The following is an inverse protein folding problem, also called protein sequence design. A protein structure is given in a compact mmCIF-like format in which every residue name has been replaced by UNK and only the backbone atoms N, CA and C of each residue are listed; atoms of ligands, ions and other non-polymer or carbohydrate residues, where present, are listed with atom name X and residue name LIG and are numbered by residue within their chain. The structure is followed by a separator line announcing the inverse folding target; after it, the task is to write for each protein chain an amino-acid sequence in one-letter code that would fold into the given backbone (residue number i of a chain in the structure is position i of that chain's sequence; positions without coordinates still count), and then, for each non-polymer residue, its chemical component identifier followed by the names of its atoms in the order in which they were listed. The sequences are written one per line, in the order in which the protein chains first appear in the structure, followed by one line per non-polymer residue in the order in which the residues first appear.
data_IF_353949284951
#
_entry.id   IF_353949284951
#
_cell.length_a   1.000
_cell.length_b   1.000
_cell.length_c   1.000
_cell.angle_alpha   90.00
_cell.angle_beta   90.00
_cell.angle_gamma   90.00
#
_symmetry.space_group_name_H-M   'P 1'
#
loop_
_entity.id
_entity.type
_entity.pdbx_description
1 polymer ?
#
# COMPACT_ATOMS: atom_id res chain seq x y z
N UNK A 1 19.26 53.69 14.70
CA UNK A 1 19.71 52.89 16.17
C UNK A 1 21.14 52.06 15.72
N UNK A 2 22.32 52.89 16.74
CA UNK A 2 23.40 52.06 16.24
C UNK A 2 23.43 50.48 16.68
N UNK A 3 23.80 49.65 15.99
CA UNK A 3 23.73 48.28 16.27
C UNK A 3 25.44 48.19 17.15
N UNK A 4 25.30 47.25 18.20
CA UNK A 4 26.21 47.49 18.98
C UNK A 4 27.14 46.54 18.51
N UNK A 5 28.40 47.03 18.29
CA UNK A 5 29.79 45.73 17.81
C UNK A 5 30.31 44.63 18.35
N UNK A 6 30.07 43.69 17.64
CA UNK A 6 29.93 42.31 18.04
C UNK A 6 31.64 42.19 18.29
N UNK A 7 31.81 41.87 19.69
CA UNK A 7 33.44 41.40 20.44
C UNK A 7 34.38 40.95 19.48
N UNK A 8 35.73 41.32 19.06
CA UNK A 8 36.19 40.70 18.92
C UNK A 8 36.90 39.58 19.25
N UNK A 9 37.00 38.43 17.77
CA UNK A 9 37.67 37.21 19.00
C UNK A 9 38.86 36.82 19.43
N UNK A 10 39.81 38.19 19.55
CA UNK A 10 40.95 38.17 19.85
C UNK A 10 41.04 38.46 21.36
N UNK A 11 39.18 38.83 22.21
CA UNK A 11 39.50 39.43 23.65
C UNK A 11 39.32 37.89 24.21
N UNK A 12 38.30 37.17 23.98
CA UNK A 12 38.15 35.59 24.40
C UNK A 12 39.28 34.47 24.88
N UNK A 13 40.10 34.80 23.68
CA UNK A 13 41.65 33.53 23.97
C UNK A 13 42.45 33.92 24.97
N UNK A 14 42.23 35.36 25.23
CA UNK A 14 43.72 36.18 26.20
C UNK A 14 42.72 35.85 27.96
N UNK A 15 41.60 35.65 28.19
CA UNK A 15 40.66 35.54 29.49
C UNK A 15 40.89 34.03 29.77
N UNK A 16 41.00 32.72 28.55
CA UNK A 16 40.83 31.12 29.02
C UNK A 16 42.67 31.12 29.54
N UNK A 17 43.47 31.81 28.85
CA UNK A 17 45.05 31.54 29.13
C UNK A 17 45.41 32.34 30.96
N UNK A 18 44.90 33.59 30.95
CA UNK A 18 45.23 34.04 32.36
C UNK A 18 44.37 33.04 33.42
N UNK A 19 43.39 32.90 32.97
CA UNK A 19 42.66 31.91 34.15
C UNK A 19 43.17 30.02 34.57
N UNK A 20 43.67 29.78 33.38
CA UNK A 20 44.16 28.96 33.34
C UNK A 20 45.93 28.93 34.33
N UNK A 21 46.88 29.81 33.91
CA UNK A 21 47.71 30.12 34.43
C UNK A 21 47.62 30.84 35.94
N UNK A 22 46.50 30.61 36.16
CA UNK A 22 46.19 31.01 37.76
C UNK A 22 46.06 29.82 38.28
N UNK A 23 45.38 28.95 38.14
CA UNK A 23 45.32 27.74 38.07
C UNK A 23 46.09 26.39 38.05
N UNK A 24 47.02 26.79 37.74
CA UNK A 24 48.86 26.12 37.96
C UNK A 24 48.08 24.49 36.49
N UNK A 25 47.76 24.80 35.94
CA UNK A 25 47.41 23.87 34.82
C UNK A 25 48.39 24.21 33.52
N UNK A 26 48.99 22.56 33.27
CA UNK A 26 49.75 22.70 32.19
C UNK A 26 48.84 23.24 31.06
N UNK A 27 49.78 23.80 29.62
CA UNK A 27 48.80 24.45 28.73
C UNK A 27 48.45 23.37 27.76
N UNK A 28 48.56 22.16 27.68
CA UNK A 28 47.91 21.16 27.08
C UNK A 28 47.10 20.65 27.40
N UNK A 29 46.45 20.12 28.90
CA UNK A 29 45.44 20.00 29.70
C UNK A 29 44.06 21.09 29.44
N UNK A 30 44.86 22.41 29.48
CA UNK A 30 43.70 23.31 29.01
C UNK A 30 43.00 23.34 27.31
N UNK A 31 44.28 23.13 26.42
CA UNK A 31 44.00 22.78 24.91
C UNK A 31 42.66 21.74 24.91
N UNK A 32 43.44 20.50 25.75
CA UNK A 32 42.53 19.31 25.44
C UNK A 32 41.25 19.30 26.13
N UNK A 33 41.00 20.03 26.80
CA UNK A 33 39.37 19.88 28.00
C UNK A 33 39.07 21.36 26.94
N UNK A 34 39.47 22.15 26.05
CA UNK A 34 38.68 22.84 25.50
C UNK A 34 37.94 22.80 24.24
N UNK A 35 39.13 21.64 23.46
CA UNK A 35 38.79 20.65 22.30
C UNK A 35 37.51 20.07 22.55
N UNK A 36 37.44 19.31 23.65
CA UNK A 36 36.68 18.24 24.45
C UNK A 36 35.19 19.06 24.60
N UNK A 37 35.77 20.06 25.39
CA UNK A 37 34.18 21.28 25.31
C UNK A 37 33.73 21.75 24.00
N UNK A 38 34.57 21.89 23.17
CA UNK A 38 34.11 22.33 21.60
C UNK A 38 33.37 21.36 21.04
N UNK A 39 33.70 20.11 20.82
CA UNK A 39 33.24 18.78 20.32
C UNK A 39 32.00 18.89 21.07
N UNK A 40 31.92 18.37 22.47
CA UNK A 40 30.40 18.55 22.67
C UNK A 40 29.49 19.28 22.81
N UNK A 41 29.99 20.95 22.86
CA UNK A 41 29.09 21.87 22.31
C UNK A 41 28.54 21.93 21.10
N UNK A 42 29.34 21.15 19.91
CA UNK A 42 29.14 21.32 18.69
C UNK A 42 27.96 19.95 18.89
N UNK A 43 28.38 18.53 19.36
CA UNK A 43 27.18 17.67 19.06
C UNK A 43 26.10 18.06 19.66
N UNK A 44 26.22 18.79 20.93
CA UNK A 44 24.82 19.45 21.39
C UNK A 44 23.98 20.38 20.71
N UNK A 45 24.58 20.94 19.82
CA UNK A 45 23.83 22.12 18.63
C UNK A 45 23.48 21.16 17.78
N UNK A 46 24.28 20.25 16.92
CA UNK A 46 23.57 19.11 15.89
C UNK A 46 22.47 18.04 16.53
N UNK A 47 22.43 17.80 17.96
CA UNK A 47 21.11 16.84 18.39
C UNK A 47 20.29 18.15 18.42
N UNK A 48 20.57 19.43 18.94
CA UNK A 48 19.22 20.16 19.30
C UNK A 48 18.50 20.70 18.02
N UNK A 49 19.44 20.70 16.77
CA UNK A 49 19.12 21.20 15.65
C UNK A 49 18.11 20.38 14.85
N UNK A 50 18.78 19.39 15.41
CA UNK A 50 18.00 17.76 15.00
C UNK A 50 16.62 17.98 15.15
N UNK A 51 16.81 17.99 16.69
CA UNK A 51 15.43 17.71 17.29
C UNK A 51 14.45 19.21 17.02
N UNK A 52 14.92 19.69 16.67
CA UNK A 52 14.11 20.88 15.97
C UNK A 52 13.59 21.09 14.33
N UNK A 53 14.54 20.36 13.60
CA UNK A 53 13.80 20.00 12.42
C UNK A 53 12.88 18.79 12.07
N UNK A 54 12.99 17.99 13.39
CA UNK A 54 12.14 17.02 13.05
C UNK A 54 10.88 17.48 13.51
N UNK A 55 10.57 18.78 14.02
CA UNK A 55 9.25 19.12 15.00
C UNK A 55 8.52 20.25 13.74
N UNK A 56 9.72 21.18 13.61
CA UNK A 56 9.34 22.45 13.20
C UNK A 56 9.90 22.51 11.71
N UNK A 57 9.21 23.45 10.51
CA UNK A 57 9.58 23.12 9.23
C UNK A 57 10.65 24.58 9.33
N UNK A 58 12.18 24.80 9.26
CA UNK A 58 12.69 25.75 8.93
C UNK A 58 13.74 26.13 7.96
N UNK A 59 13.61 27.57 7.92
CA UNK A 59 13.55 28.15 6.32
C UNK A 59 15.42 28.33 6.45
N UNK A 60 15.61 28.73 5.15
CA UNK A 60 17.06 28.85 4.89
C UNK A 60 17.58 29.84 5.45
N UNK A 61 17.15 30.40 6.57
CA UNK A 61 17.48 32.06 7.00
C UNK A 61 17.22 31.15 9.21
N UNK A 62 17.07 29.98 9.14
CA UNK A 62 17.09 29.14 10.26
C UNK A 62 15.41 29.83 10.93
N UNK A 63 14.91 30.33 10.86
CA UNK A 63 13.20 30.85 10.92
C UNK A 63 12.86 29.58 11.08
N UNK A 64 11.70 29.70 12.62
CA UNK A 64 10.61 28.11 12.43
C UNK A 64 9.46 28.79 11.66
N UNK A 65 8.76 28.21 10.95
CA UNK A 65 7.89 28.99 9.97
C UNK A 65 6.59 27.85 10.78
N UNK A 66 6.48 27.19 11.92
CA UNK A 66 6.23 26.79 12.42
C UNK A 66 6.09 25.12 12.41
N UNK A 67 5.14 24.66 13.29
CA UNK A 67 4.98 22.88 13.23
C UNK A 67 5.32 22.46 11.77
N UNK A 68 6.32 21.18 11.84
CA UNK A 68 6.36 20.48 10.54
C UNK A 68 4.70 19.89 10.47
N UNK A 69 4.32 20.66 9.37
CA UNK A 69 2.98 19.66 8.15
C UNK A 69 3.17 18.11 8.42
N UNK A 70 2.18 18.32 9.35
CA UNK A 70 1.90 16.29 9.28
C UNK A 70 2.20 16.05 7.69
N UNK A 71 2.51 14.92 6.68
CA UNK A 71 2.49 14.07 5.50
C UNK A 71 0.70 14.17 5.34
N UNK A 72 0.54 14.75 4.37
CA UNK A 72 -0.89 14.32 4.20
C UNK A 72 -1.22 12.54 3.66
N UNK A 73 -0.05 12.34 2.99
CA UNK A 73 0.21 10.92 2.66
C UNK A 73 0.37 9.90 3.84
N UNK A 74 0.60 10.61 4.89
CA UNK A 74 0.74 9.30 6.16
C UNK A 74 -0.28 8.29 6.69
N UNK A 75 -1.35 8.97 6.84
CA UNK A 75 -2.68 7.90 6.97
C UNK A 75 -2.64 6.42 6.05
N UNK A 76 -2.43 7.19 4.70
CA UNK A 76 -2.72 6.49 3.43
C UNK A 76 -1.60 5.22 2.85
N UNK A 77 -0.07 6.06 4.05
CA UNK A 77 1.42 5.23 3.96
C UNK A 77 0.57 4.50 4.90
N UNK A 78 0.21 4.43 5.67
CA UNK A 78 0.20 3.48 6.93
C UNK A 78 -0.71 2.24 6.82
N UNK A 79 -1.73 2.74 6.06
CA UNK A 79 -3.04 1.75 4.92
C UNK A 79 -2.37 1.01 4.33
N UNK A 80 -1.50 1.71 3.26
CA UNK A 80 -0.78 0.40 2.11
C UNK A 80 0.13 -0.61 2.70
N UNK A 81 1.07 0.18 3.89
CA UNK A 81 1.77 -0.36 4.37
C UNK A 81 0.71 -2.08 5.16
N UNK A 82 -0.31 -1.68 5.80
CA UNK A 82 -0.82 -2.78 6.35
C UNK A 82 -1.61 -3.84 5.43
N UNK A 83 -2.20 -3.26 4.20
CA UNK A 83 -2.80 -3.91 3.27
C UNK A 83 -1.86 -4.74 2.54
N UNK A 84 -0.48 -4.04 2.34
CA UNK A 84 1.10 -5.08 1.61
C UNK A 84 1.04 -6.48 2.49
N UNK A 85 0.83 -6.61 3.63
CA UNK A 85 0.92 -7.43 4.92
C UNK A 85 -0.55 -8.19 4.92
N UNK A 86 -1.70 -7.95 5.48
CA UNK A 86 -2.74 -8.24 5.63
C UNK A 86 -3.22 -8.69 4.52
N UNK A 87 -3.20 -8.83 2.82
CA UNK A 87 -3.21 -9.45 2.04
C UNK A 87 -2.70 -10.94 2.01
N UNK A 88 -1.26 -10.90 2.01
CA UNK A 88 -0.45 -11.97 1.76
C UNK A 88 -1.09 -13.43 2.17
N UNK A 89 -1.32 -14.00 3.62
CA UNK A 89 -2.26 -14.97 3.59
C UNK A 89 -3.46 -15.00 3.03
N UNK A 90 -4.11 -13.92 2.85
CA UNK A 90 -5.28 -14.62 1.79
C UNK A 90 -5.10 -14.58 0.49
N UNK A 91 -3.57 -14.36 -0.34
CA UNK A 91 -3.37 -14.29 -1.61
C UNK A 91 -2.99 -15.78 -1.43
N UNK A 92 -1.83 -15.93 -0.46
CA UNK A 92 -1.54 -17.52 -0.07
C UNK A 92 -2.70 -18.70 -0.25
N UNK A 93 -3.57 -18.63 0.61
CA UNK A 93 -4.67 -19.53 1.07
C UNK A 93 -5.34 -19.64 -0.19
N UNK A 94 -5.68 -18.10 -0.98
CA UNK A 94 -6.06 -18.46 -2.41
C UNK A 94 -5.28 -19.35 -3.30
N UNK A 95 -3.94 -18.96 -3.39
CA UNK A 95 -3.29 -20.18 -4.38
C UNK A 95 -3.47 -21.48 -4.18
N UNK A 96 -3.06 -21.50 -2.99
CA UNK A 96 -3.00 -22.84 -2.00
C UNK A 96 -4.17 -23.93 -2.55
N UNK A 97 -5.63 -23.27 -2.75
CA UNK A 97 -6.35 -24.31 -3.03
C UNK A 97 -6.83 -24.15 -4.44
N UNK A 98 -5.43 -23.93 -5.14
CA UNK A 98 -5.67 -23.95 -6.53
C UNK A 98 -4.74 -24.93 -7.25
N UNK A 99 -5.46 -25.77 -7.87
CA UNK A 99 -4.33 -26.64 -8.64
C UNK A 99 -3.52 -26.37 -9.99
N UNK A 100 -2.20 -25.83 -9.58
CA UNK A 100 -1.87 -25.12 -10.58
C UNK A 100 -0.92 -26.85 -11.92
N UNK A 101 -0.92 -27.58 -11.37
CA UNK A 101 -0.95 -28.74 -11.83
C UNK A 101 -2.17 -29.04 -13.28
N UNK A 102 -3.45 -29.08 -12.78
CA UNK A 102 -4.35 -28.85 -14.18
C UNK A 102 -4.26 -27.71 -15.00
N UNK A 103 -3.56 -26.57 -14.50
CA UNK A 103 -3.63 -25.07 -15.27
C UNK A 103 -2.58 -25.58 -16.07
N UNK A 104 -0.99 -26.05 -15.74
CA UNK A 104 0.09 -26.71 -16.44
C UNK A 104 -0.01 -27.78 -17.81
N UNK A 105 -1.72 -28.34 -17.41
CA UNK A 105 -1.62 -29.34 -18.05
C UNK A 105 -2.43 -29.40 -19.39
N UNK A 106 -3.53 -28.59 -19.16
CA UNK A 106 -4.11 -27.34 -20.16
C UNK A 106 -3.44 -26.39 -20.88
N UNK A 107 -2.26 -26.03 -20.18
CA UNK A 107 -1.33 -24.88 -21.15
C UNK A 107 -0.20 -25.44 -21.97
N UNK A 108 0.10 -26.46 -21.36
CA UNK A 108 1.13 -27.05 -22.31
C UNK A 108 0.89 -28.44 -22.53
N UNK A 109 0.19 -29.39 -21.88
CA UNK A 109 0.10 -30.74 -22.67
C UNK A 109 -1.43 -30.92 -23.53
N UNK A 110 -2.06 -29.39 -23.53
CA UNK A 110 -3.54 -29.71 -24.43
C UNK A 110 -4.31 -30.36 -23.78
N UNK A 111 -4.42 -30.55 -22.59
CA UNK A 111 -5.73 -31.25 -21.57
C UNK A 111 -6.76 -29.68 -21.95
N UNK A 112 -7.60 -31.17 -22.16
CA UNK A 112 -9.31 -30.05 -22.39
C UNK A 112 -9.25 -29.13 -21.19
N UNK A 113 -9.81 -28.04 -21.51
CA UNK A 113 -10.88 -27.21 -19.78
C UNK A 113 -12.16 -27.68 -19.69
N UNK A 114 -11.82 -28.33 -18.60
CA UNK A 114 -12.90 -29.10 -18.28
C UNK A 114 -14.27 -28.19 -17.71
N UNK A 115 -13.84 -27.39 -16.35
CA UNK A 115 -14.33 -26.15 -15.97
C UNK A 115 -13.39 -25.62 -14.63
N UNK A 116 -14.11 -24.03 -14.36
CA UNK A 116 -13.42 -23.54 -13.34
C UNK A 116 -13.66 -24.22 -12.11
N UNK A 117 -14.41 -25.03 -11.43
CA UNK A 117 -14.92 -25.64 -10.74
C UNK A 117 -13.80 -27.03 -10.11
N UNK A 118 -12.91 -27.26 -11.00
CA UNK A 118 -12.63 -28.64 -11.17
C UNK A 118 -11.20 -28.08 -10.72
N UNK A 119 -10.61 -26.91 -10.91
CA UNK A 119 -9.16 -26.60 -11.05
C UNK A 119 -9.29 -25.84 -9.39
N UNK A 120 -9.87 -25.97 -8.57
CA UNK A 120 -10.48 -25.26 -7.17
C UNK A 120 -10.49 -26.75 -6.43
N UNK A 121 -9.65 -27.30 -5.45
CA UNK A 121 -9.16 -28.51 -4.41
C UNK A 121 -10.04 -27.91 -3.28
N UNK A 122 -9.86 -26.84 -2.85
CA UNK A 122 -10.76 -26.37 -1.73
C UNK A 122 -9.78 -26.92 -0.65
N UNK A 123 -9.21 -27.43 -0.19
CA UNK A 123 -8.31 -27.87 1.07
C UNK A 123 -8.59 -27.37 2.38
N UNK A 124 -7.65 -26.30 2.06
CA UNK A 124 -7.51 -24.89 3.24
C UNK A 124 -9.11 -23.63 2.82
N UNK A 125 -10.25 -24.40 2.04
CA UNK A 125 -11.26 -23.34 2.23
C UNK A 125 -11.78 -22.54 2.97
N UNK A 126 -12.11 -23.63 4.20
CA UNK A 126 -12.19 -22.97 5.55
C UNK A 126 -11.69 -21.57 6.10
N UNK A 127 -10.13 -22.27 6.61
CA UNK A 127 -8.88 -20.99 7.01
C UNK A 127 -9.63 -19.71 5.89
N UNK A 128 -9.11 -19.84 4.41
CA UNK A 128 -9.21 -19.11 3.45
C UNK A 128 -10.24 -18.05 3.66
N UNK A 129 -11.51 -18.55 3.74
CA UNK A 129 -13.16 -17.73 4.60
C UNK A 129 -13.03 -16.92 5.39
N UNK A 130 -12.49 -17.95 6.51
CA UNK A 130 -12.44 -16.79 7.93
C UNK A 130 -11.14 -15.86 7.78
N UNK A 131 -9.85 -15.95 7.15
CA UNK A 131 -8.85 -14.76 6.81
C UNK A 131 -9.20 -13.72 5.89
N UNK A 132 -9.84 -14.05 4.83
CA UNK A 132 -10.57 -13.08 3.81
C UNK A 132 -11.66 -12.54 4.61
N UNK A 133 -12.35 -12.91 5.34
CA UNK A 133 -13.63 -12.12 6.31
C UNK A 133 -13.07 -11.34 6.86
N UNK A 134 -11.67 -11.99 7.87
CA UNK A 134 -11.24 -10.50 8.83
C UNK A 134 -10.21 -9.82 8.34
N UNK A 135 -9.61 -9.99 7.09
CA UNK A 135 -9.22 -9.35 6.12
C UNK A 135 -10.26 -7.72 6.32
N UNK A 136 -11.11 -7.93 5.47
CA UNK A 136 -12.12 -7.35 5.14
C UNK A 136 -13.11 -6.46 5.85
N UNK A 137 -12.65 -7.22 7.18
CA UNK A 137 -13.77 -6.54 8.19
C UNK A 137 -12.55 -5.51 9.12
N UNK A 138 -11.35 -6.23 8.96
CA UNK A 138 -10.25 -4.67 9.44
C UNK A 138 -9.95 -3.93 8.64
N UNK A 139 -9.71 -3.97 6.94
CA UNK A 139 -9.92 -3.12 6.21
C UNK A 139 -10.85 -2.03 6.28
N UNK A 140 -11.94 -2.56 6.02
CA UNK A 140 -13.59 -1.91 6.65
C UNK A 140 -13.32 -0.70 7.93
N UNK A 141 -12.95 -0.99 8.77
CA UNK A 141 -12.96 -0.44 10.13
C UNK A 141 -11.80 0.42 10.02
N UNK A 142 -10.83 -0.02 9.51
CA UNK A 142 -9.49 1.21 8.92
C UNK A 142 -10.26 2.00 8.03
N UNK A 143 -11.20 2.23 7.36
CA UNK A 143 -11.73 3.21 6.09
C UNK A 143 -12.39 4.01 6.69
N UNK A 144 -13.49 3.30 7.69
CA UNK A 144 -14.49 4.09 8.18
C UNK A 144 -13.54 5.13 9.39
N UNK A 145 -12.94 4.36 10.10
CA UNK A 145 -12.55 5.34 11.27
C UNK A 145 -11.04 6.08 10.54
N UNK A 146 -10.45 5.99 9.31
CA UNK A 146 -9.50 7.06 8.63
C UNK A 146 -10.18 7.20 7.53
N UNK A 147 -11.00 7.94 6.83
CA UNK A 147 -11.50 7.50 5.54
C UNK A 147 -10.58 9.15 4.86
N UNK A 148 -9.69 9.44 5.10
CA UNK A 148 -8.32 9.76 4.35
C UNK A 148 -7.36 8.88 4.32
N UNK A 149 -7.28 7.56 4.61
CA UNK A 149 -6.45 6.97 3.61
C UNK A 149 -6.39 6.02 2.55
N UNK A 150 -7.99 6.46 1.79
CA UNK A 150 -7.91 6.28 0.26
C UNK A 150 -8.65 7.48 -0.11
N UNK A 151 -8.44 7.68 -1.41
CA UNK A 151 -9.37 8.60 -2.46
C UNK A 151 -11.01 8.92 -2.50
N UNK A 152 -11.26 7.89 -2.52
CA UNK A 152 -12.98 7.72 -2.03
C UNK A 152 -13.42 6.53 -1.39
N UNK A 153 -13.36 7.27 0.07
CA UNK A 153 -13.61 6.40 1.02
C UNK A 153 -14.84 5.62 0.77
N UNK A 154 -16.38 6.71 0.63
CA UNK A 154 -17.29 6.09 0.15
C UNK A 154 -17.63 4.71 -0.82
N UNK A 155 -17.08 5.06 -1.73
CA UNK A 155 -16.56 4.13 -2.94
C UNK A 155 -16.27 2.53 -2.44
N UNK A 156 -15.22 3.16 -1.86
CA UNK A 156 -14.61 1.23 -1.36
C UNK A 156 -15.30 0.95 0.01
N UNK A 157 -16.09 1.53 1.19
CA UNK A 157 -16.96 1.14 2.05
C UNK A 157 -18.27 0.34 1.16
N UNK A 158 -18.71 0.83 0.64
CA UNK A 158 -19.68 0.54 -0.26
C UNK A 158 -19.46 -0.75 -1.20
N UNK A 159 -17.71 -1.29 -1.73
CA UNK A 159 -17.36 -2.21 -2.37
C UNK A 159 -17.14 -3.16 -0.95
N UNK A 160 -16.70 -2.60 -0.24
CA UNK A 160 -16.43 -3.75 1.07
C UNK A 160 -17.80 -4.74 1.39
N UNK A 161 -18.48 -3.63 1.62
CA UNK A 161 -19.94 -4.19 2.42
C UNK A 161 -20.60 -4.92 1.12
N UNK A 162 -20.40 -4.92 -0.05
CA UNK A 162 -20.88 -5.70 -1.03
C UNK A 162 -19.89 -7.30 -1.09
N UNK A 163 -18.82 -6.80 -1.21
CA UNK A 163 -17.82 -8.42 -0.84
C UNK A 163 -17.77 -8.97 0.23
N UNK A 164 -18.26 -8.27 1.57
CA UNK A 164 -18.37 -9.07 2.89
C UNK A 164 -19.72 -9.95 2.69
N UNK A 165 -20.83 -8.98 2.06
CA UNK A 165 -22.24 -9.55 1.99
C UNK A 165 -22.36 -11.09 0.76
N UNK A 166 -21.12 -10.92 -0.27
CA UNK A 166 -21.22 -12.20 -0.99
C UNK A 166 -20.50 -13.11 -0.30
N UNK A 167 -19.36 -12.92 0.92
CA UNK A 167 -18.54 -13.95 1.00
C UNK A 167 -19.13 -14.87 1.90
N UNK A 168 -20.78 -13.89 2.32
CA UNK A 168 -21.51 -14.86 3.71
C UNK A 168 -22.55 -15.88 2.18
N UNK A 169 -22.10 -15.86 1.43
CA UNK A 169 -22.85 -17.26 0.28
C UNK A 169 -22.10 -18.49 0.34
N UNK A 170 -20.79 -18.69 0.50
CA UNK A 170 -20.30 -19.90 0.09
C UNK A 170 -20.07 -20.25 1.84
N UNK A 171 -20.55 -19.53 3.04
CA UNK A 171 -20.80 -20.05 4.71
C UNK A 171 -21.61 -20.91 4.41
N UNK A 172 -22.93 -20.36 4.02
CA UNK A 172 -24.07 -21.34 4.01
C UNK A 172 -23.96 -22.31 2.54
N UNK A 173 -23.71 -22.08 1.72
CA UNK A 173 -23.26 -23.34 0.41
C UNK A 173 -21.58 -23.57 0.21
N UNK A 174 -21.39 -24.39 1.05
CA UNK A 174 -19.63 -24.49 0.43
C UNK A 174 -19.27 -24.74 -0.25
N UNK A 175 -20.27 -25.26 -1.32
CA UNK A 175 -20.31 -25.59 -2.72
C UNK A 175 -20.04 -24.23 -3.41
N UNK A 176 -19.55 -23.63 -3.09
CA UNK A 176 -19.36 -22.19 -3.95
C UNK A 176 -18.30 -21.86 -3.24
N UNK A 177 -17.60 -22.16 -2.47
CA UNK A 177 -16.26 -21.92 -2.13
C UNK A 177 -15.13 -21.67 -3.22
N UNK A 178 -15.19 -22.27 -4.76
CA UNK A 178 -14.04 -22.27 -5.48
C UNK A 178 -14.78 -20.69 -6.05
N UNK A 179 -16.28 -20.92 -5.88
CA UNK A 179 -16.26 -18.72 -6.87
C UNK A 179 -16.07 -17.63 -6.63
N UNK A 180 -15.99 -17.86 -4.83
CA UNK A 180 -14.90 -17.17 -4.00
C UNK A 180 -13.46 -17.18 -4.41
N UNK A 181 -13.13 -18.26 -4.65
CA UNK A 181 -11.57 -18.27 -4.64
C UNK A 181 -11.08 -17.89 -5.78
N UNK A 182 -12.09 -17.95 -7.25
CA UNK A 182 -11.62 -17.01 -8.26
C UNK A 182 -11.98 -15.48 -8.03
N UNK A 183 -12.90 -15.10 -7.61
CA UNK A 183 -13.43 -13.94 -7.16
C UNK A 183 -11.92 -13.19 -6.68
N UNK A 184 -11.97 -13.68 -5.90
CA UNK A 184 -10.68 -13.41 -4.35
C UNK A 184 -9.33 -12.98 -5.13
N UNK A 185 -9.01 -13.68 -6.24
CA UNK A 185 -8.00 -13.24 -7.27
C UNK A 185 -7.55 -11.61 -7.74
N UNK A 186 -8.71 -10.85 -7.66
CA UNK A 186 -8.25 -9.48 -7.57
C UNK A 186 -7.43 -8.51 -6.37
N UNK A 187 -7.59 -9.46 -5.60
CA UNK A 187 -7.18 -8.69 -4.15
C UNK A 187 -5.01 -8.91 -4.68
N UNK A 188 -4.54 -10.17 -5.65
CA UNK A 188 -3.42 -10.37 -6.32
C UNK A 188 -3.43 -8.98 -7.31
N UNK A 189 -3.73 -8.42 -7.69
CA UNK A 189 -4.02 -7.46 -8.53
C UNK A 189 -3.98 -6.01 -7.46
N UNK A 190 -4.72 -5.81 -6.46
CA UNK A 190 -4.85 -4.93 -5.26
C UNK A 190 -3.26 -4.95 -4.27
N UNK A 191 -2.64 -6.00 -4.71
CA UNK A 191 -1.31 -5.96 -4.11
C UNK A 191 -0.64 -5.26 -4.57
N UNK A 192 -0.48 -5.52 -6.05
CA UNK A 192 0.75 -5.40 -6.93
C UNK A 192 0.38 -3.81 -7.21
N UNK A 193 -1.00 -3.15 -7.02
CA UNK A 193 -1.43 -1.68 -6.66
C UNK A 193 -0.43 -1.45 -5.96
N UNK A 194 -0.43 -1.82 -4.79
CA UNK A 194 -0.36 -1.13 -3.05
C UNK A 194 1.05 -1.43 -3.05
N UNK A 195 1.73 -2.20 -3.43
CA UNK A 195 3.32 -2.65 -3.89
C UNK A 195 4.01 -1.67 -4.66
N UNK A 196 3.48 -0.97 -6.44
CA UNK A 196 3.80 0.00 -7.02
C UNK A 196 3.75 0.93 -6.44
N UNK A 197 2.45 1.85 -5.04
CA UNK A 197 2.72 2.94 -4.65
C UNK A 197 4.07 2.94 -3.63
N UNK A 198 4.04 1.72 -2.83
CA UNK A 198 5.06 2.00 -1.86
C UNK A 198 6.53 1.93 -2.50
N UNK A 199 6.72 1.44 -3.57
CA UNK A 199 8.19 1.47 -3.69
C UNK A 199 8.22 2.02 -5.16
N UNK A 200 7.35 3.16 -5.66
CA UNK A 200 7.63 4.35 -6.21
C UNK A 200 6.80 6.11 -5.78
N UNK A 201 6.87 5.68 -4.44
CA UNK A 201 6.27 6.95 -4.15
C UNK A 201 6.53 8.61 -4.42
N UNK A 202 8.17 8.34 -4.74
CA UNK A 202 8.30 9.58 -5.55
C UNK A 202 8.34 9.94 -7.38
N UNK A 203 7.06 8.99 -7.83
CA UNK A 203 7.08 8.86 -8.70
C UNK A 203 8.08 8.68 -9.53
N UNK A 204 9.43 7.85 -9.80
CA UNK A 204 10.54 8.46 -10.33
C UNK A 204 10.50 7.51 -11.47
N UNK A 205 10.69 7.70 -12.58
CA UNK A 205 10.96 7.21 -14.14
C UNK A 205 11.94 6.13 -13.96
N UNK A 206 11.66 4.75 -14.45
CA UNK A 206 12.45 3.67 -14.49
C UNK A 206 13.32 4.13 -15.06
N UNK A 207 14.76 3.77 -14.96
CA UNK A 207 15.88 3.79 -16.09
C UNK A 207 16.41 5.37 -15.90
N UNK A 208 16.07 6.57 -15.17
CA UNK A 208 16.12 8.26 -14.87
C UNK A 208 17.78 8.28 -14.69
N UNK A 209 18.49 8.87 -14.49
CA UNK A 209 19.64 10.04 -14.28
C UNK A 209 19.28 10.24 -12.38
N UNK A 210 19.91 9.01 -11.94
CA UNK A 210 20.24 8.89 -10.30
C UNK A 210 19.45 7.48 -9.51
N UNK A 211 18.62 7.44 -10.29
CA UNK A 211 17.53 5.89 -10.17
C UNK A 211 18.34 4.72 -10.52
N UNK A 212 18.91 3.83 -9.14
CA UNK A 212 19.97 2.73 -9.53
C UNK A 212 19.29 1.19 -10.44
N UNK A 213 20.06 0.51 -11.18
CA UNK A 213 19.13 0.03 -12.27
C UNK A 213 18.25 -1.26 -11.28
N UNK A 214 18.71 -1.62 -10.27
CA UNK A 214 17.62 -2.63 -9.49
C UNK A 214 16.69 -2.28 -8.97
N UNK A 215 16.62 -0.71 -8.71
CA UNK A 215 15.53 0.13 -8.14
C UNK A 215 14.44 -0.07 -9.74
N UNK A 216 14.60 0.86 -11.01
CA UNK A 216 14.10 0.36 -12.09
C UNK A 216 14.02 -1.23 -12.60
N UNK A 217 14.84 -1.97 -12.46
CA UNK A 217 14.10 -3.58 -12.48
C UNK A 217 12.92 -3.73 -11.92
N UNK A 218 12.96 -3.39 -10.51
CA UNK A 218 11.99 -3.59 -9.81
C UNK A 218 10.82 -3.23 -9.90
N UNK A 219 10.76 -1.35 -10.32
CA UNK A 219 9.65 -0.88 -10.24
C UNK A 219 8.94 -1.31 -11.75
N UNK A 220 10.44 -1.90 -12.48
CA UNK A 220 9.06 -2.41 -13.95
C UNK A 220 8.56 -3.43 -14.01
N UNK A 221 9.20 -4.40 -12.88
CA UNK A 221 8.60 -5.43 -12.69
C UNK A 221 7.35 -5.92 -11.80
N UNK A 222 6.93 -4.96 -10.87
CA UNK A 222 5.41 -4.52 -10.33
C UNK A 222 4.90 -4.08 -11.09
N UNK A 223 5.31 -2.97 -11.74
CA UNK A 223 4.59 -2.24 -12.74
C UNK A 223 3.90 -3.43 -14.04
N UNK A 224 4.52 -4.27 -14.69
CA UNK A 224 4.40 -5.50 -15.31
C UNK A 224 3.05 -6.46 -14.99
N UNK A 225 3.89 -7.05 -13.23
CA UNK A 225 2.95 -7.52 -12.47
C UNK A 225 1.47 -6.99 -12.55
N UNK A 226 1.55 -5.70 -11.67
CA UNK A 226 0.20 -4.99 -11.83
C UNK A 226 -0.93 -4.54 -13.17
N UNK A 227 0.13 -4.48 -14.66
CA UNK A 227 -1.30 -4.49 -15.61
C UNK A 227 -1.24 -5.88 -15.86
N UNK A 228 -0.23 -6.66 -15.71
CA UNK A 228 -1.01 -8.24 -16.52
C UNK A 228 -2.44 -8.46 -15.78
N UNK A 229 -1.91 -8.70 -14.44
CA UNK A 229 -3.15 -9.01 -13.34
C UNK A 229 -4.08 -8.28 -13.88
N UNK A 230 -4.04 -6.87 -13.94
CA UNK A 230 -5.41 -5.78 -14.03
C UNK A 230 -6.54 -6.72 -15.55
N UNK A 231 -5.55 -6.32 -16.47
CA UNK A 231 -5.92 -6.94 -17.58
C UNK A 231 -6.67 -8.28 -17.39
N UNK A 232 -5.82 -9.60 -17.05
CA UNK A 232 -6.33 -10.96 -16.53
C UNK A 232 -7.34 -11.05 -15.91
N UNK A 233 -7.51 -10.30 -14.76
CA UNK A 233 -8.18 -10.34 -13.25
C UNK A 233 -8.89 -9.76 -13.14
N UNK A 234 -8.91 -9.04 -13.87
CA UNK A 234 -9.89 -7.58 -13.37
C UNK A 234 -10.80 -7.33 -14.66
N UNK A 235 -10.44 -7.43 -15.69
CA UNK A 235 -11.63 -7.55 -16.95
C UNK A 235 -12.18 -8.93 -17.65
N UNK A 236 -11.13 -10.14 -17.82
CA UNK A 236 -11.28 -10.98 -18.48
C UNK A 236 -11.84 -11.86 -17.50
N UNK A 237 -11.09 -12.31 -16.06
CA UNK A 237 -11.57 -13.26 -15.29
C UNK A 237 -12.96 -12.84 -14.66
N UNK A 238 -13.63 -11.46 -14.03
CA UNK A 238 -14.00 -11.34 -13.35
C UNK A 238 -15.60 -11.04 -14.15
N UNK A 239 -15.62 -10.93 -15.71
CA UNK A 239 -16.81 -10.35 -16.33
C UNK A 239 -17.20 -12.06 -16.67
N UNK A 240 -15.70 -13.02 -16.83
CA UNK A 240 -16.27 -14.43 -17.52
C UNK A 240 -17.15 -15.23 -15.88
N UNK A 241 -16.81 -14.28 -14.80
CA UNK A 241 -17.74 -15.16 -13.64
C UNK A 241 -19.08 -14.81 -13.02
N UNK A 242 -19.33 -13.71 -14.20
CA UNK A 242 -20.43 -13.27 -14.27
C UNK A 242 -21.55 -14.31 -14.44
N UNK A 243 -21.70 -14.83 -16.09
CA UNK A 243 -22.61 -15.85 -16.42
C UNK A 243 -22.31 -16.72 -16.14
N UNK A 244 -21.25 -17.63 -15.18
CA UNK A 244 -21.49 -18.65 -14.73
C UNK A 244 -22.42 -18.61 -13.14
N UNK A 245 -21.52 -17.43 -12.53
CA UNK A 245 -22.61 -17.03 -11.22
C UNK A 245 -23.91 -17.35 -11.02
N UNK A 246 -24.46 -16.85 -12.62
CA UNK A 246 -25.80 -16.47 -13.04
C UNK A 246 -26.11 -18.43 -13.01
N UNK A 247 -25.17 -18.95 -14.08
CA UNK A 247 -25.50 -20.27 -13.66
C UNK A 247 -25.90 -20.94 -12.80
N UNK A 248 -25.20 -21.11 -11.81
CA UNK A 248 -25.23 -21.23 -10.69
C UNK A 248 -26.24 -20.74 -9.59
N UNK A 249 -26.60 -19.75 -9.67
CA UNK A 249 -28.20 -19.10 -9.17
C UNK A 249 -29.31 -20.01 -10.09
N UNK A 250 -29.50 -19.98 -11.15
CA UNK A 250 -30.61 -20.58 -12.13
C UNK A 250 -30.67 -21.72 -11.37
N UNK A 251 -29.45 -22.45 -11.67
CA UNK A 251 -29.27 -23.78 -10.99
C UNK A 251 -30.03 -24.25 -9.29
N UNK A 252 -29.34 -23.20 -8.72
CA UNK A 252 -29.44 -23.19 -7.26
C UNK A 252 -31.32 -23.11 -6.73
N UNK A 253 -31.60 -22.14 -7.82
CA UNK A 253 -33.34 -21.52 -8.23
C UNK A 253 -34.50 -22.96 -8.65
N UNK A 254 -34.25 -23.23 -9.06
CA UNK A 254 -34.64 -24.58 -9.75
C UNK A 254 -34.48 -25.66 -8.65
N UNK A 255 -33.66 -26.31 -8.00
CA UNK A 255 -33.93 -26.86 -7.23
C UNK A 255 -34.59 -26.48 -5.70
N UNK A 256 -34.34 -25.11 -5.14
CA UNK A 256 -35.22 -24.47 -4.17
C UNK A 256 -37.03 -24.07 -4.51
N UNK A 257 -37.06 -23.88 -5.80
CA UNK A 257 -38.45 -24.04 -6.09
C UNK A 257 -38.58 -22.27 -6.24
N UNK A 258 -37.68 -21.46 -5.69
CA UNK A 258 -37.98 -19.74 -5.99
C UNK A 258 -36.43 -19.13 -6.44
N UNK A 259 -36.84 -18.63 -6.87
CA UNK A 259 -35.98 -16.98 -7.42
C UNK A 259 -35.55 -16.10 -7.07
N UNK A 260 -36.06 -15.97 -5.80
CA UNK A 260 -35.59 -15.71 -4.42
C UNK A 260 -34.98 -16.29 -3.31
N UNK A 261 -33.64 -16.31 -3.71
CA UNK A 261 -32.74 -17.07 -2.65
C UNK A 261 -31.69 -16.62 -2.12
N UNK A 262 -30.58 -16.90 -1.72
CA UNK A 262 -29.76 -16.60 -0.97
C UNK A 262 -28.43 -15.85 -2.41
N UNK A 263 -28.14 -16.71 -2.87
CA UNK A 263 -27.01 -16.96 -4.27
C UNK A 263 -27.99 -15.71 -5.10
N UNK A 264 -29.18 -15.14 -5.14
CA UNK A 264 -29.26 -14.32 -6.04
C UNK A 264 -28.33 -12.66 -5.68
N UNK A 265 -28.36 -12.80 -4.21
CA UNK A 265 -27.09 -11.78 -4.01
C UNK A 265 -25.42 -11.75 -4.37
N UNK A 266 -24.97 -13.30 -4.73
CA UNK A 266 -23.65 -13.56 -5.68
C UNK A 266 -23.89 -12.73 -7.02
N UNK A 267 -25.03 -12.77 -7.50
CA UNK A 267 -25.06 -11.79 -9.00
C UNK A 267 -25.36 -10.54 -9.05
N UNK A 268 -26.01 -10.39 -8.32
CA UNK A 268 -26.46 -8.73 -8.19
C UNK A 268 -24.33 -8.19 -7.60
N UNK A 269 -24.12 -8.93 -6.19
CA UNK A 269 -22.65 -8.12 -6.36
C UNK A 269 -21.57 -8.23 -7.18
N UNK A 270 -21.80 -9.22 -8.08
CA UNK A 270 -20.34 -9.64 -9.22
C UNK A 270 -21.04 -8.43 -10.30
N UNK A 271 -22.35 -8.51 -10.68
CA UNK A 271 -22.10 -7.48 -11.72
C UNK A 271 -21.82 -5.74 -10.99
N UNK A 272 -22.45 -5.67 -10.17
CA UNK A 272 -21.84 -3.98 -9.32
C UNK A 272 -20.36 -3.86 -9.36
N UNK A 273 -19.34 -5.50 -9.05
CA UNK A 273 -17.93 -5.34 -8.79
C UNK A 273 -17.66 -5.02 -10.50
N UNK A 274 -18.02 -5.76 -11.34
CA UNK A 274 -17.78 -5.77 -12.91
C UNK A 274 -18.20 -4.02 -13.71
N UNK A 275 -18.95 -3.67 -13.10
CA UNK A 275 -19.04 -1.90 -13.37
C UNK A 275 -17.86 -1.03 -12.78
N UNK A 276 -18.05 -1.79 -11.48
CA UNK A 276 -16.86 -0.62 -11.01
C UNK A 276 -15.59 -1.15 -11.35
N UNK A 277 -14.72 -2.20 -11.89
CA UNK A 277 -13.78 -2.17 -12.12
C UNK A 277 -14.01 -2.02 -13.85
N UNK A 278 -14.68 -1.94 -14.42
CA UNK A 278 -14.72 -1.11 -15.42
C UNK A 278 -14.50 0.53 -15.36
N UNK A 279 -15.56 0.85 -14.67
CA UNK A 279 -15.14 2.31 -14.23
C UNK A 279 -13.96 3.05 -13.86
N UNK A 280 -12.79 1.77 -12.92
CA UNK A 280 -11.64 1.94 -12.66
C UNK A 280 -10.73 2.04 -13.93
N UNK A 281 -11.03 0.91 -14.56
CA UNK A 281 -10.26 0.92 -15.67
C UNK A 281 -10.30 1.85 -17.01
N UNK A 282 -11.68 2.79 -16.77
CA UNK A 282 -11.57 4.15 -17.65
C UNK A 282 -10.84 4.89 -16.69
N UNK A 283 -11.08 4.98 -15.11
CA UNK A 283 -10.26 6.10 -15.25
C UNK A 283 -8.71 5.90 -15.17
N UNK A 284 -7.83 4.80 -14.98
CA UNK A 284 -7.01 4.08 -14.84
C UNK A 284 -6.20 4.65 -16.41
N UNK A 285 -7.16 4.22 -17.46
CA UNK A 285 -6.52 5.39 -18.81
C UNK A 285 -6.58 6.30 -19.15
N UNK A 286 -7.73 6.80 -18.71
CA UNK A 286 -8.21 8.53 -18.46
C UNK A 286 -6.49 9.39 -17.87
N UNK A 287 -6.32 8.43 -16.75
CA UNK A 287 -5.15 9.14 -15.98
C UNK A 287 -4.15 9.22 -17.19
N UNK A 288 -3.77 8.23 -17.59
CA UNK A 288 -2.29 7.67 -18.53
C UNK A 288 -2.73 9.04 -19.51
N UNK A 289 -4.10 9.14 -20.77
CA UNK A 289 -3.97 10.15 -21.20
C UNK A 289 -3.76 11.59 -20.47
N UNK A 290 -4.45 12.22 -19.28
CA UNK A 290 -4.06 13.10 -19.27
C UNK A 290 -2.06 13.35 -18.91
N UNK A 291 -1.59 12.36 -18.06
CA UNK A 291 -0.30 12.71 -18.45
C UNK A 291 0.65 12.92 -19.49
N UNK A 292 -0.28 13.10 -20.13
CA UNK A 292 1.00 13.92 -21.23
C UNK A 292 0.92 15.22 -21.19
N UNK A 293 0.39 15.78 -20.29
CA UNK A 293 0.55 17.23 -19.32
C UNK A 293 1.27 16.73 -18.15
N UNK A 294 2.08 17.66 -17.57
CA UNK A 294 2.74 17.66 -16.24
C UNK A 294 1.81 17.03 -15.09
N UNK A 295 2.46 15.69 -14.80
CA UNK A 295 1.70 14.99 -13.82
C UNK A 295 1.06 15.52 -12.40
N UNK A 296 0.06 15.61 -11.96
CA UNK A 296 -0.55 15.65 -10.22
C UNK A 296 -0.35 14.17 -9.97
N UNK A 297 0.02 13.89 -9.01
CA UNK A 297 -0.05 12.17 -8.72
C UNK A 297 -0.92 11.96 -8.52
N UNK A 298 -1.39 10.30 -8.98
CA UNK A 298 -2.04 9.22 -8.62
C UNK A 298 -1.81 8.05 -7.62
#
# INVERSE_FOLDING_TARGET
MSEPGSPSPRSVSQTVADISAMCGEGRDAVEGAWHEATMYAERSVCRARSAIEDYFEIDKDFRMLGPKREDPNLVRDVHDFFNLFALIPVIVLNLVNWSFESLWNIMFHGAAWTSLQEMWQGQVGGLFWYVSLAYFLLDLTFVVFLPTSVKSPSVIIVHHLVTITCLLVPKVHPEYLWVMGACMFVELNTWFLIARRSCNKRAEKPFATGVSFAKSCRMLTISLCFYSSWFIIRLALNAFLLPEIFRLWMAHSQRCGSMFNLTLISVFSQLALVILNTKWTIDLVRSKLKSKSPSKGL
#
